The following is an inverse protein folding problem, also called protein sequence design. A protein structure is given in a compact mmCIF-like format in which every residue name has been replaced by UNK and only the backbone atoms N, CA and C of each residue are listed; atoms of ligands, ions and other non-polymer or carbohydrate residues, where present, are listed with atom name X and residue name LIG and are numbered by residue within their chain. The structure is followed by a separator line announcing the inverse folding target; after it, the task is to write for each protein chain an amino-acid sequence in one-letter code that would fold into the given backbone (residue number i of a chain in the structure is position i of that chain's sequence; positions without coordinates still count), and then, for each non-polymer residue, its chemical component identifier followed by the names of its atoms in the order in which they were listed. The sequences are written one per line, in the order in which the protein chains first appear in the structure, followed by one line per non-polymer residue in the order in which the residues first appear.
data_IF_944907661371
#
_entry.id   IF_944907661371
#
_cell.length_a   1.000
_cell.length_b   1.000
_cell.length_c   1.000
_cell.angle_alpha   90.00
_cell.angle_beta   90.00
_cell.angle_gamma   90.00
#
_symmetry.space_group_name_H-M   'P 1'
#
loop_
_entity.id
_entity.type
_entity.pdbx_description
1 polymer ?
#
# COMPACT_ATOMS: atom_id res chain seq x y z
N UNK A 1 -19.14 60.13 -44.40
CA UNK A 1 -18.07 60.44 -43.44
C UNK A 1 -18.30 59.60 -41.96
N UNK A 2 -17.62 59.52 -41.20
CA UNK A 2 -17.40 58.82 -40.13
C UNK A 2 -18.20 57.19 -40.04
N UNK A 3 -17.60 56.14 -39.40
CA UNK A 3 -16.22 55.76 -39.19
C UNK A 3 -16.55 54.40 -38.57
N UNK A 4 -15.95 53.49 -39.42
CA UNK A 4 -16.00 51.79 -39.12
C UNK A 4 -14.95 51.71 -37.06
N UNK A 5 -16.16 51.12 -36.40
CA UNK A 5 -15.42 50.80 -35.25
C UNK A 5 -15.12 49.45 -35.48
N UNK A 6 -14.14 49.13 -35.90
CA UNK A 6 -13.78 47.52 -35.86
C UNK A 6 -13.34 47.04 -34.41
N UNK A 7 -14.22 46.28 -34.04
CA UNK A 7 -13.76 45.75 -32.26
C UNK A 7 -13.32 44.69 -32.31
N UNK A 8 -12.10 44.15 -31.95
CA UNK A 8 -10.85 43.65 -32.17
C UNK A 8 -10.89 42.84 -30.80
N UNK A 9 -11.59 41.62 -31.03
CA UNK A 9 -11.96 40.27 -30.24
C UNK A 9 -10.87 39.71 -29.50
N UNK A 10 -10.25 39.73 -28.98
CA UNK A 10 -8.78 39.12 -28.03
C UNK A 10 -9.21 37.96 -27.44
N UNK A 11 -8.85 36.97 -28.44
CA UNK A 11 -9.38 35.57 -27.71
C UNK A 11 -8.15 35.58 -26.96
N UNK A 12 -8.51 35.53 -25.51
CA UNK A 12 -7.52 35.00 -24.27
C UNK A 12 -7.66 33.61 -24.67
N UNK A 13 -6.35 32.58 -25.66
CA UNK A 13 -6.55 31.05 -25.18
C UNK A 13 -5.88 31.05 -23.93
N UNK A 14 -6.70 30.28 -23.08
CA UNK A 14 -6.44 29.75 -21.54
C UNK A 14 -5.95 28.70 -22.11
N UNK A 15 -4.59 28.31 -22.38
CA UNK A 15 -4.04 27.49 -21.92
C UNK A 15 -3.41 26.64 -20.53
N UNK A 16 -4.74 25.82 -20.31
CA UNK A 16 -4.86 25.06 -19.18
C UNK A 16 -3.79 24.60 -19.07
N UNK A 17 -2.67 24.66 -18.65
CA UNK A 17 -1.43 23.43 -18.28
C UNK A 17 -2.01 22.74 -17.75
N UNK A 18 -1.55 21.15 -18.52
CA UNK A 18 -2.10 20.22 -17.24
C UNK A 18 -0.89 20.57 -16.22
N UNK A 19 -1.72 20.89 -15.00
CA UNK A 19 -0.65 20.73 -13.65
C UNK A 19 -0.01 19.03 -13.97
N UNK A 20 0.95 18.69 -13.94
CA UNK A 20 1.56 17.40 -13.02
C UNK A 20 0.32 16.96 -11.63
N UNK A 21 0.06 15.77 -11.76
CA UNK A 21 -0.83 15.78 -10.71
C UNK A 21 -0.26 14.62 -9.69
N UNK A 22 0.46 15.65 -9.14
CA UNK A 22 1.07 15.22 -7.41
C UNK A 22 0.11 14.11 -6.68
N UNK A 23 0.36 12.59 -6.60
CA UNK A 23 -0.52 12.25 -5.82
C UNK A 23 0.76 11.99 -4.63
N UNK A 24 -0.24 11.45 -3.24
CA UNK A 24 0.20 11.31 -2.12
C UNK A 24 0.03 9.80 -1.98
N UNK A 25 0.72 9.14 -0.75
CA UNK A 25 0.54 7.74 -0.65
C UNK A 25 -0.45 7.70 0.19
N UNK A 26 -1.37 8.04 0.98
CA UNK A 26 -2.48 8.05 1.66
C UNK A 26 -3.66 8.80 1.16
N UNK A 27 -4.72 8.20 1.72
CA UNK A 27 -6.10 9.17 1.79
C UNK A 27 -6.98 8.87 3.32
N UNK A 28 -7.24 10.37 3.73
CA UNK A 28 -7.39 9.85 5.16
C UNK A 28 -9.40 10.21 5.16
N UNK A 29 -9.98 8.99 4.99
CA UNK A 29 -11.16 8.56 4.30
C UNK A 29 -12.11 9.07 5.02
N UNK A 30 -12.24 9.14 6.57
CA UNK A 30 -13.02 9.48 7.42
C UNK A 30 -12.15 9.71 8.84
N UNK A 31 -13.20 10.38 10.00
CA UNK A 31 -12.79 10.34 11.05
C UNK A 31 -13.97 9.94 11.93
N UNK A 32 -13.49 8.66 12.91
CA UNK A 32 -14.73 8.29 13.85
C UNK A 32 -14.69 8.90 15.20
N UNK A 33 -15.39 8.61 16.03
CA UNK A 33 -15.80 8.97 17.33
C UNK A 33 -16.03 7.57 18.35
N UNK A 34 -15.50 7.15 19.34
CA UNK A 34 -15.98 5.92 20.53
C UNK A 34 -14.83 4.95 20.17
N UNK A 35 -15.02 3.79 20.48
CA UNK A 35 -14.08 2.57 20.99
C UNK A 35 -13.86 2.31 19.57
N UNK A 36 -12.23 2.08 19.26
CA UNK A 36 -11.33 1.23 18.54
C UNK A 36 -12.35 -0.07 17.99
N UNK A 37 -12.84 -0.70 19.18
CA UNK A 37 -13.55 -2.03 18.86
C UNK A 37 -15.59 -1.49 18.14
N UNK A 38 -15.85 -0.60 18.34
CA UNK A 38 -17.13 -0.33 17.69
C UNK A 38 -16.68 0.32 16.22
N UNK A 39 -15.65 1.27 15.77
CA UNK A 39 -15.17 1.43 14.92
C UNK A 39 -14.66 0.44 14.15
N UNK A 40 -13.89 -0.62 14.81
CA UNK A 40 -13.53 -1.77 13.38
C UNK A 40 -14.80 -2.54 13.48
N UNK A 41 -16.04 -2.74 14.02
CA UNK A 41 -17.14 -3.20 13.90
C UNK A 41 -17.88 -2.47 12.73
N UNK A 42 -17.31 -1.57 12.48
CA UNK A 42 -18.60 -0.37 11.86
C UNK A 42 -17.72 -0.70 10.45
N UNK A 43 -16.17 -0.28 10.07
CA UNK A 43 -15.46 -0.46 9.29
C UNK A 43 -15.63 -1.87 8.27
N UNK A 44 -15.29 -3.00 8.88
CA UNK A 44 -15.55 -4.32 8.95
C UNK A 44 -17.17 -4.27 8.06
N UNK A 45 -18.31 -3.56 8.09
CA UNK A 45 -19.44 -3.97 7.37
C UNK A 45 -19.62 -3.04 6.57
N UNK A 46 -18.58 -1.70 6.39
CA UNK A 46 -19.02 -1.02 5.28
C UNK A 46 -18.28 -1.72 3.92
N UNK A 47 -16.52 -1.66 4.50
CA UNK A 47 -15.99 -3.29 3.62
C UNK A 47 -16.54 -3.75 2.51
N UNK A 48 -17.50 -4.70 3.54
CA UNK A 48 -17.91 -5.94 2.98
C UNK A 48 -19.46 -5.43 2.34
N UNK A 49 -20.03 -4.47 2.62
CA UNK A 49 -21.15 -4.16 1.92
C UNK A 49 -20.92 -3.64 0.29
N UNK A 50 -19.44 -2.50 1.00
CA UNK A 50 -19.41 -1.77 -0.82
C UNK A 50 -18.48 -2.69 -1.64
N UNK A 51 -18.36 -4.24 -1.58
CA UNK A 51 -17.14 -5.22 -2.35
C UNK A 51 -15.82 -5.62 -2.00
N UNK A 52 -15.78 -4.84 -0.89
CA UNK A 52 -14.42 -5.45 -0.64
C UNK A 52 -13.99 -6.41 0.21
N UNK A 53 -13.39 -7.34 -0.29
CA UNK A 53 -12.88 -8.50 0.69
C UNK A 53 -11.91 -8.29 1.78
N UNK A 54 -11.85 -8.18 3.05
CA UNK A 54 -11.12 -8.32 3.92
C UNK A 54 -10.28 -9.64 3.72
N UNK A 55 -8.92 -9.60 3.23
CA UNK A 55 -8.54 -10.53 3.63
C UNK A 55 -7.56 -11.32 5.10
N UNK A 56 -7.62 -10.07 5.76
CA UNK A 56 -6.94 -10.28 7.00
C UNK A 56 -6.74 -8.88 7.59
N UNK A 57 -5.84 -9.19 9.11
CA UNK A 57 -6.70 -7.80 9.98
C UNK A 57 -5.40 -8.36 10.95
N UNK A 58 -4.90 -7.28 11.91
CA UNK A 58 -4.16 -7.48 12.84
C UNK A 58 -3.75 -5.85 13.75
N UNK A 59 -3.26 -6.13 14.44
CA UNK A 59 -2.86 -5.07 15.54
C UNK A 59 -0.98 -4.55 15.53
N UNK A 60 -0.63 -4.20 14.59
CA UNK A 60 0.36 -3.20 13.80
C UNK A 60 1.47 -3.35 15.13
N UNK A 61 2.91 -3.26 15.27
CA UNK A 61 3.92 -3.04 16.42
C UNK A 61 3.09 -3.32 18.05
N UNK A 62 2.18 -4.14 17.73
CA UNK A 62 1.55 -4.47 19.20
C UNK A 62 0.89 -3.07 20.04
N UNK A 63 0.36 -1.77 18.58
CA UNK A 63 0.07 -0.41 19.67
C UNK A 63 -1.65 -0.94 19.54
N UNK A 64 -2.26 -0.61 20.72
CA UNK A 64 -3.52 -0.58 20.55
C UNK A 64 -3.72 0.18 20.14
N UNK A 65 -3.64 1.37 19.98
CA UNK A 65 -3.76 2.95 18.71
C UNK A 65 -3.99 2.47 17.39
N UNK A 66 -3.46 1.44 16.83
CA UNK A 66 -3.80 0.93 15.54
C UNK A 66 -4.13 -0.14 15.05
N UNK A 67 -4.61 -0.46 14.24
CA UNK A 67 -5.15 -1.63 13.05
C UNK A 67 -5.49 -1.60 12.08
N UNK A 68 -4.84 -2.67 11.52
CA UNK A 68 -5.33 -2.38 9.85
C UNK A 68 -5.55 -3.26 8.81
N UNK A 69 -6.73 -3.35 8.38
CA UNK A 69 -7.23 -4.02 7.68
C UNK A 69 -6.11 -4.24 6.06
N UNK A 70 -5.87 -5.85 5.69
CA UNK A 70 -5.77 -5.85 4.29
C UNK A 70 -6.70 -6.59 3.45
N UNK A 71 -7.41 -5.76 2.37
CA UNK A 71 -8.41 -5.28 1.52
C UNK A 71 -8.21 -5.80 0.28
N UNK A 72 -9.09 -7.02 -0.42
CA UNK A 72 -8.95 -7.29 -2.26
C UNK A 72 -10.34 -6.54 -2.36
N UNK A 73 -10.08 -6.98 -3.87
CA UNK A 73 -11.72 -6.88 -4.74
C UNK A 73 -11.04 -7.90 -5.99
N UNK A 74 -12.25 -8.72 -6.91
CA UNK A 74 -12.03 -8.80 -7.78
C UNK A 74 -11.82 -7.89 -8.82
N UNK A 75 -11.51 -6.41 -8.59
CA UNK A 75 -11.23 -5.47 -9.40
C UNK A 75 -9.17 -5.84 -9.45
N UNK A 76 -8.92 -5.48 -8.13
CA UNK A 76 -7.77 -5.90 -8.17
C UNK A 76 -6.99 -7.05 -8.70
N UNK A 77 -7.72 -8.30 -8.51
CA UNK A 77 -7.54 -9.60 -9.24
C UNK A 77 -6.77 -9.46 -10.50
N UNK A 78 -8.02 -8.71 -11.35
CA UNK A 78 -8.57 -8.83 -12.72
C UNK A 78 -7.49 -7.51 -13.38
N UNK A 79 -6.61 -6.78 -12.08
CA UNK A 79 -5.79 -5.69 -13.27
C UNK A 79 -4.80 -6.89 -12.53
N UNK A 80 -3.79 -7.41 -11.61
CA UNK A 80 -2.70 -8.60 -11.48
C UNK A 80 -3.15 -9.51 -13.00
N UNK A 81 -4.04 -10.11 -13.05
CA UNK A 81 -3.85 -11.20 -14.02
C UNK A 81 -3.80 -10.52 -15.42
N UNK A 82 -4.00 -9.21 -15.60
CA UNK A 82 -4.12 -8.42 -17.22
C UNK A 82 -2.76 -8.55 -17.13
N UNK A 83 -1.75 -8.39 -16.37
CA UNK A 83 -0.08 -8.26 -16.55
C UNK A 83 0.75 -9.43 -15.73
N UNK A 84 0.36 -9.60 -14.54
CA UNK A 84 0.91 -10.69 -13.71
C UNK A 84 2.32 -10.35 -13.43
N UNK A 85 3.68 -11.99 -13.02
CA UNK A 85 4.74 -11.15 -12.27
C UNK A 85 4.49 -10.29 -10.60
N UNK A 86 5.57 -9.47 -10.50
CA UNK A 86 5.72 -8.83 -9.42
C UNK A 86 4.25 -7.88 -9.59
N UNK A 87 3.59 -7.99 -10.16
CA UNK A 87 2.08 -7.06 -9.83
C UNK A 87 0.98 -7.52 -8.78
N UNK A 88 1.47 -8.77 -8.78
CA UNK A 88 1.06 -10.12 -7.88
C UNK A 88 1.18 -9.25 -6.32
N UNK A 89 1.98 -8.07 -6.05
CA UNK A 89 2.03 -7.27 -4.79
C UNK A 89 0.71 -6.45 -4.71
N UNK A 90 0.80 -5.98 -5.83
CA UNK A 90 -0.59 -4.93 -6.15
C UNK A 90 -1.97 -5.39 -6.04
N UNK A 91 -2.25 -7.08 -5.73
CA UNK A 91 -3.32 -7.23 -5.11
C UNK A 91 -4.18 -7.22 -4.07
N UNK A 92 -3.31 -6.51 -3.07
CA UNK A 92 -3.94 -5.61 -1.99
C UNK A 92 -3.60 -4.35 -1.41
N UNK A 93 -4.69 -3.96 -0.36
CA UNK A 93 -4.49 -2.77 -0.54
C UNK A 93 -4.71 -2.49 0.72
N UNK A 94 -4.89 -1.18 1.49
CA UNK A 94 -4.81 -1.59 3.29
C UNK A 94 -6.07 -0.12 3.75
N UNK A 95 -6.46 -0.72 4.70
CA UNK A 95 -7.26 0.32 5.62
C UNK A 95 -6.47 0.21 6.93
N UNK A 96 -6.67 1.55 7.32
CA UNK A 96 -5.85 1.68 8.99
C UNK A 96 -7.09 2.62 9.67
N UNK A 97 -6.97 1.64 10.99
CA UNK A 97 -8.05 3.04 12.00
C UNK A 97 -6.69 3.41 13.26
N UNK A 98 -6.35 4.52 12.96
CA UNK A 98 -5.44 5.42 13.69
C UNK A 98 -6.15 6.02 14.95
N UNK A 99 -5.60 5.76 16.51
CA UNK A 99 -5.99 6.57 17.30
C UNK A 99 -5.34 7.71 17.13
N UNK A 100 -5.56 8.82 17.10
CA UNK A 100 -5.05 10.39 17.29
C UNK A 100 -6.04 11.96 17.80
N UNK A 101 -5.38 12.14 18.65
CA UNK A 101 -6.10 13.50 19.51
C UNK A 101 -7.73 13.14 19.88
N UNK A 102 -7.69 11.76 20.14
CA UNK A 102 -9.12 11.25 20.96
C UNK A 102 -10.09 10.86 20.14
N UNK A 103 -9.85 10.54 18.54
CA UNK A 103 -10.35 10.14 17.91
C UNK A 103 -9.80 9.06 17.01
N UNK A 104 -10.39 8.46 16.18
CA UNK A 104 -9.98 7.23 15.57
C UNK A 104 -9.87 7.59 14.09
N UNK A 105 -9.04 8.11 13.39
CA UNK A 105 -8.82 8.45 11.96
C UNK A 105 -8.64 7.05 10.97
N UNK A 106 -9.79 7.04 10.13
CA UNK A 106 -9.81 5.78 8.93
C UNK A 106 -9.30 6.37 7.54
N UNK A 107 -7.89 6.17 7.54
CA UNK A 107 -6.89 6.20 6.33
C UNK A 107 -7.33 5.03 5.40
N UNK A 108 -7.02 4.90 4.28
CA UNK A 108 -5.78 4.21 3.35
C UNK A 108 -5.30 4.26 2.26
N UNK A 109 -4.22 3.34 1.54
CA UNK A 109 -3.63 3.81 0.36
C UNK A 109 -4.24 3.91 -0.68
N UNK A 110 -3.76 4.95 -1.30
CA UNK A 110 -4.06 5.69 -2.04
C UNK A 110 -3.90 5.02 -3.54
N UNK A 111 -5.04 4.43 -4.16
CA UNK A 111 -5.21 3.40 -4.76
C UNK A 111 -4.01 3.66 -6.24
N UNK A 112 -4.54 5.26 -6.86
CA UNK A 112 -3.48 5.53 -7.64
C UNK A 112 -2.40 5.87 -7.52
N UNK A 113 -1.78 6.50 -6.80
CA UNK A 113 -0.25 6.31 -6.18
C UNK A 113 0.26 4.73 -5.99
N UNK A 114 -0.16 3.67 -5.16
CA UNK A 114 0.57 2.42 -5.41
C UNK A 114 0.13 1.82 -6.62
N UNK A 115 -1.05 2.28 -7.61
CA UNK A 115 -1.03 1.89 -8.57
C UNK A 115 -0.09 1.79 -9.44
N UNK A 116 0.42 3.38 -9.76
CA UNK A 116 1.15 3.47 -10.34
C UNK A 116 2.48 3.24 -10.13
N UNK A 117 2.50 2.90 -9.06
CA UNK A 117 4.07 2.72 -8.01
C UNK A 117 4.46 1.34 -8.68
N UNK A 118 3.49 0.21 -8.82
CA UNK A 118 3.07 -1.41 -9.04
C UNK A 118 3.33 -1.69 -10.20
N UNK A 119 2.42 -1.09 -11.00
CA UNK A 119 2.16 -1.27 -12.27
C UNK A 119 3.10 -0.80 -13.51
N UNK A 120 3.92 0.51 -12.76
CA UNK A 120 4.57 1.14 -14.19
C UNK A 120 4.21 1.63 -15.11
N UNK A 121 4.87 1.51 -15.95
CA UNK A 121 3.60 1.91 -17.79
C UNK A 121 3.05 1.04 -17.94
N UNK A 122 2.41 -0.44 -17.39
CA UNK A 122 1.06 -1.06 -17.50
C UNK A 122 0.15 0.14 -16.57
N UNK A 123 0.53 0.60 -15.73
CA UNK A 123 -0.54 1.32 -14.54
C UNK A 123 -2.03 1.57 -15.70
N UNK A 124 -1.86 2.40 -16.67
CA UNK A 124 -3.05 2.70 -17.71
C UNK A 124 -4.02 1.46 -18.04
N UNK A 125 -2.75 0.66 -18.23
CA UNK A 125 -3.98 -0.53 -19.06
C UNK A 125 -5.10 -1.44 -18.46
N UNK A 126 -4.41 -0.61 -16.58
CA UNK A 126 -5.38 -1.77 -15.74
C UNK A 126 -6.06 -0.27 -14.89
N UNK A 127 -5.86 0.74 -15.13
CA UNK A 127 -6.50 2.26 -14.51
C UNK A 127 -7.92 1.97 -13.80
N UNK A 128 -8.79 1.63 -14.92
CA UNK A 128 -10.32 1.20 -14.80
C UNK A 128 -10.35 0.30 -14.07
N UNK A 129 -9.79 -0.63 -13.58
CA UNK A 129 -9.72 -1.83 -12.13
C UNK A 129 -9.48 -0.92 -11.08
N UNK A 130 -8.43 0.00 -10.97
CA UNK A 130 -7.72 0.73 -9.84
C UNK A 130 -9.07 1.93 -9.68
N UNK A 131 -9.13 2.71 -10.69
CA UNK A 131 -10.75 3.69 -10.33
C UNK A 131 -11.83 2.89 -9.75
N UNK A 132 -12.61 1.72 -10.18
CA UNK A 132 -13.00 1.08 -9.43
C UNK A 132 -13.39 0.70 -8.05
N UNK A 133 -11.94 0.36 -7.81
CA UNK A 133 -11.63 -0.16 -6.41
C UNK A 133 -11.65 0.89 -5.62
N UNK A 134 -10.58 2.16 -5.94
CA UNK A 134 -10.95 3.88 -5.52
C UNK A 134 -12.55 4.04 -4.87
N UNK A 135 -13.52 3.70 -5.98
CA UNK A 135 -14.49 3.92 -6.10
C UNK A 135 -15.53 3.66 -4.73
N UNK A 136 -15.03 1.87 -4.74
CA UNK A 136 -15.64 1.06 -3.34
C UNK A 136 -15.13 1.54 -2.24
N UNK A 137 -13.88 2.06 -1.98
CA UNK A 137 -13.23 2.53 -1.31
C UNK A 137 -13.91 3.81 -0.50
N UNK A 138 -14.05 4.56 -1.22
CA UNK A 138 -14.48 6.02 -1.19
C UNK A 138 -15.88 5.96 -0.90
N UNK A 139 -16.64 4.88 -1.12
CA UNK A 139 -18.32 4.62 -0.40
C UNK A 139 -18.43 3.83 0.67
N UNK A 140 -17.52 3.13 0.67
CA UNK A 140 -17.10 2.67 2.54
C UNK A 140 -17.07 3.61 2.89
N UNK A 141 -15.99 4.42 2.70
CA UNK A 141 -15.47 5.36 4.05
C UNK A 141 -16.23 6.30 4.47
N UNK A 142 -17.34 6.93 3.12
CA UNK A 142 -18.59 7.67 3.44
C UNK A 142 -19.51 7.01 4.80
N UNK A 143 -19.69 6.15 4.86
CA UNK A 143 -20.21 5.33 5.94
C UNK A 143 -19.79 4.92 6.94
N UNK A 144 -18.41 5.19 7.39
CA UNK A 144 -17.50 4.69 8.72
C UNK A 144 -17.67 5.69 9.53
N UNK A 145 -17.56 6.80 9.11
CA UNK A 145 -17.59 8.34 10.13
C UNK A 145 -18.20 9.60 9.48
N UNK A 146 -17.42 10.81 10.41
CA UNK A 146 -17.60 11.37 9.51
C UNK A 146 -16.04 11.91 8.32
N UNK A 147 -17.12 12.00 7.01
CA UNK A 147 -16.13 12.15 5.75
C UNK A 147 -15.11 13.16 6.37
N UNK A 148 -13.61 12.95 5.41
CA UNK A 148 -12.57 13.92 5.15
C UNK A 148 -11.93 14.21 4.32
N UNK A 149 -11.68 12.92 3.30
CA UNK A 149 -11.05 12.88 2.07
C UNK A 149 -9.95 13.74 1.47
N UNK A 150 -8.95 13.61 2.16
CA UNK A 150 -7.85 14.45 2.70
C UNK A 150 -6.63 13.71 2.03
N UNK A 151 -5.70 13.98 1.13
CA UNK A 151 -4.63 13.14 0.75
C UNK A 151 -3.34 13.76 1.69
N UNK A 152 -3.01 12.53 1.98
CA UNK A 152 -1.41 12.55 2.93
C UNK A 152 -0.40 11.81 3.34
N UNK A 153 1.03 12.29 3.60
CA UNK A 153 2.11 11.17 3.42
C UNK A 153 2.75 11.35 3.01
N UNK A 154 3.15 12.77 1.95
CA UNK A 154 3.96 13.38 2.05
C UNK A 154 3.64 14.95 1.60
N UNK A 155 4.56 15.87 1.33
CA UNK A 155 4.05 17.57 1.55
C UNK A 155 3.45 17.63 0.35
N UNK A 156 4.41 17.13 -0.75
CA UNK A 156 4.30 17.70 -2.24
C UNK A 156 3.80 16.91 -3.16
N UNK A 157 3.79 15.49 -2.38
CA UNK A 157 3.21 14.31 -3.25
C UNK A 157 4.10 13.79 -4.22
N UNK A 158 4.05 13.07 -5.02
CA UNK A 158 5.01 12.36 -6.48
C UNK A 158 4.12 12.60 -7.32
N UNK A 159 5.22 12.98 -8.47
CA UNK A 159 4.93 13.45 -9.65
C UNK A 159 4.25 11.71 -10.51
N UNK A 160 2.99 11.65 -11.18
CA UNK A 160 3.25 10.05 -11.84
C UNK A 160 4.24 9.44 -12.41
N UNK A 161 4.72 10.43 -13.11
CA UNK A 161 6.05 9.34 -13.89
C UNK A 161 6.95 9.05 -12.89
N UNK A 162 7.17 10.19 -12.33
CA UNK A 162 8.42 9.75 -10.78
C UNK A 162 7.90 8.22 -10.23
N UNK A 163 6.69 8.36 -9.98
CA UNK A 163 6.51 7.06 -9.31
C UNK A 163 6.24 5.94 -10.35
N UNK A 164 6.05 6.08 -11.54
CA UNK A 164 6.49 4.55 -12.30
C UNK A 164 7.68 4.13 -12.54
N UNK A 165 9.10 5.32 -12.33
CA UNK A 165 10.26 4.71 -12.45
C UNK A 165 10.60 5.20 -10.98
N UNK A 166 10.11 4.78 -9.60
CA UNK A 166 10.44 5.18 -8.60
C UNK A 166 11.74 4.59 -8.19
N UNK A 167 12.25 5.24 -7.44
CA UNK A 167 13.62 4.92 -7.03
C UNK A 167 13.93 6.32 -6.06
N UNK A 168 14.00 6.25 -4.69
CA UNK A 168 14.05 7.16 -3.84
C UNK A 168 15.23 8.11 -3.47
N UNK A 169 16.06 7.25 -4.25
CA UNK A 169 17.58 8.31 -4.57
C UNK A 169 18.30 7.60 -6.04
N UNK A 170 19.04 8.47 -6.45
CA UNK A 170 19.85 7.71 -7.58
C UNK A 170 21.06 6.15 -6.45
N UNK A 171 20.43 5.11 -7.85
CA UNK A 171 20.89 3.93 -7.28
C UNK A 171 20.38 3.07 -5.87
N UNK A 172 19.04 3.79 -5.46
CA UNK A 172 18.27 2.71 -4.67
C UNK A 172 17.38 2.29 -5.80
N UNK A 173 16.61 0.76 -4.85
CA UNK A 173 16.60 0.00 -5.24
C UNK A 173 15.13 0.40 -6.29
N UNK A 174 14.90 0.05 -7.15
CA UNK A 174 13.35 -0.02 -7.88
C UNK A 174 12.14 -0.92 -7.48
N UNK A 175 11.26 -1.15 -8.13
CA UNK A 175 10.03 -1.84 -7.95
C UNK A 175 10.12 -3.59 -8.38
N UNK A 176 11.53 -3.81 -9.57
CA UNK A 176 11.78 -4.54 -9.56
C UNK A 176 12.82 -5.39 -9.04
N UNK A 177 13.69 -4.64 -8.67
CA UNK A 177 15.06 -5.01 -7.58
C UNK A 177 14.67 -5.77 -6.18
N UNK A 178 13.46 -6.80 -6.82
CA UNK A 178 12.99 -7.68 -5.55
C UNK A 178 14.14 -8.16 -4.44
N UNK A 179 14.37 -8.73 -3.40
CA UNK A 179 15.22 -9.28 -2.81
C UNK A 179 14.25 -10.99 -3.00
N UNK A 180 14.68 -12.04 -3.52
CA UNK A 180 14.34 -12.94 -3.65
C UNK A 180 15.25 -14.02 -2.52
N UNK A 181 14.15 -13.99 -1.74
CA UNK A 181 14.26 -14.91 -0.38
C UNK A 181 14.33 -16.10 -0.62
N UNK A 182 13.72 -17.06 -1.88
CA UNK A 182 14.16 -18.03 -1.56
C UNK A 182 13.40 -18.81 -3.15
N UNK A 183 14.46 -19.50 -3.61
CA UNK A 183 13.94 -20.49 -5.05
C UNK A 183 13.38 -22.36 -4.47
N UNK A 184 12.28 -22.73 -4.93
CA UNK A 184 12.13 -24.15 -4.73
C UNK A 184 11.82 -25.04 -6.06
N UNK A 185 11.79 -26.13 -5.92
CA UNK A 185 11.65 -26.73 -7.34
C UNK A 185 10.69 -26.64 -8.17
N UNK A 186 9.02 -26.26 -7.34
CA UNK A 186 8.29 -25.76 -8.51
C UNK A 186 7.30 -24.91 -7.39
N UNK A 187 6.40 -24.38 -7.98
CA UNK A 187 5.18 -23.15 -7.41
C UNK A 187 4.76 -24.37 -6.11
N UNK A 188 3.98 -25.31 -6.55
CA UNK A 188 3.20 -26.30 -5.54
C UNK A 188 3.98 -26.71 -4.06
N UNK A 189 5.21 -26.86 -4.81
CA UNK A 189 6.31 -27.00 -3.13
C UNK A 189 6.64 -25.52 -2.59
N UNK A 190 7.22 -24.70 -3.02
CA UNK A 190 7.32 -23.10 -2.31
C UNK A 190 5.87 -22.82 -1.47
N UNK A 191 4.75 -23.05 -2.15
CA UNK A 191 3.56 -23.08 -1.64
C UNK A 191 2.95 -23.73 -0.20
N UNK A 192 3.28 -25.37 -0.54
CA UNK A 192 3.38 -26.05 0.24
C UNK A 192 4.15 -25.82 1.65
N UNK A 193 5.27 -25.35 1.49
CA UNK A 193 6.13 -25.19 2.81
C UNK A 193 6.00 -24.09 3.27
N UNK A 194 5.81 -23.27 2.54
CA UNK A 194 5.28 -21.83 3.51
C UNK A 194 4.13 -22.01 4.25
N UNK A 195 3.08 -22.44 3.78
CA UNK A 195 1.86 -22.53 4.21
C UNK A 195 2.23 -23.56 5.57
N UNK A 196 3.23 -24.84 5.49
CA UNK A 196 3.17 -25.68 6.34
C UNK A 196 3.81 -25.16 7.63
N UNK A 197 5.24 -23.93 7.25
CA UNK A 197 6.03 -23.51 7.92
C UNK A 197 4.91 -22.73 9.17
N UNK A 198 4.24 -21.56 8.25
CA UNK A 198 3.58 -20.81 8.97
C UNK A 198 2.09 -21.25 9.57
N UNK A 199 2.09 -22.43 9.65
CA UNK A 199 0.42 -22.91 10.27
C UNK A 199 1.55 -23.76 11.64
N UNK A 200 2.80 -23.92 11.80
CA UNK A 200 3.77 -24.78 12.55
C UNK A 200 3.77 -23.30 13.70
N UNK A 201 3.91 -22.26 13.24
CA UNK A 201 4.32 -20.96 13.94
C UNK A 201 5.70 -20.75 13.49
N UNK A 202 5.90 -19.75 13.49
CA UNK A 202 8.03 -19.40 12.98
C UNK A 202 7.75 -17.82 13.85
N UNK A 203 8.97 -17.60 15.07
CA UNK A 203 9.41 -17.10 15.45
C UNK A 203 9.09 -15.69 15.20
N UNK A 204 8.18 -14.96 15.98
CA UNK A 204 8.40 -13.28 15.29
C UNK A 204 7.62 -13.11 14.09
N UNK A 205 7.38 -13.83 13.62
CA UNK A 205 6.14 -13.80 12.54
C UNK A 205 5.22 -13.87 12.63
N UNK A 206 4.34 -13.67 11.99
CA UNK A 206 2.68 -13.86 12.02
C UNK A 206 1.78 -13.89 10.49
N UNK A 207 1.42 -14.87 10.67
CA UNK A 207 0.67 -14.71 8.97
C UNK A 207 -0.78 -13.84 9.45
N UNK A 208 -0.53 -12.78 8.50
CA UNK A 208 -2.21 -11.84 8.41
C UNK A 208 -2.93 -12.25 7.17
N UNK A 209 -2.40 -12.70 6.20
CA UNK A 209 -3.31 -13.15 4.91
C UNK A 209 -2.81 -13.89 4.13
N UNK A 210 -3.37 -14.99 3.23
CA UNK A 210 -2.90 -15.16 2.28
C UNK A 210 -3.94 -15.29 1.01
N UNK A 211 -3.56 -15.02 -0.04
CA UNK A 211 -4.34 -15.09 -1.07
C UNK A 211 -3.67 -15.51 -2.62
N UNK A 212 -4.00 -16.36 -3.55
CA UNK A 212 -3.63 -17.10 -4.11
C UNK A 212 -4.37 -16.17 -5.45
N UNK A 213 -3.70 -16.08 -6.67
CA UNK A 213 -4.14 -15.08 -8.06
C UNK A 213 -4.34 -16.06 -8.77
N UNK A 214 -5.87 -16.27 -9.74
CA UNK A 214 -6.20 -17.43 -10.41
C UNK A 214 -5.31 -17.22 -11.38
N UNK A 215 -4.85 -18.75 -11.90
CA UNK A 215 -4.32 -18.78 -12.95
C UNK A 215 -3.03 -18.16 -13.74
N UNK A 216 -2.67 -17.73 -12.69
CA UNK A 216 -0.62 -16.80 -12.21
C UNK A 216 0.15 -17.66 -11.80
N UNK A 217 0.17 -18.86 -11.24
CA UNK A 217 1.08 -19.50 -10.08
C UNK A 217 1.51 -17.76 -9.20
N UNK A 218 0.73 -17.38 -8.50
CA UNK A 218 1.10 -16.08 -7.51
C UNK A 218 0.37 -16.61 -6.60
N UNK A 219 1.23 -16.49 -5.34
CA UNK A 219 0.20 -16.51 -3.92
C UNK A 219 1.18 -15.11 -3.32
N UNK A 220 0.12 -14.58 -3.06
CA UNK A 220 0.87 -13.12 -1.90
C UNK A 220 0.47 -13.51 -0.23
N UNK A 221 1.43 -13.06 0.49
CA UNK A 221 1.23 -13.42 1.87
C UNK A 221 1.60 -12.29 2.47
N UNK A 222 0.54 -11.58 3.66
CA UNK A 222 1.09 -10.68 4.43
C UNK A 222 0.80 -10.93 5.76
N UNK A 223 2.42 -10.91 6.30
CA UNK A 223 3.14 -11.01 7.35
C UNK A 223 3.67 -9.92 8.56
N UNK A 224 2.58 -10.19 9.42
CA UNK A 224 3.28 -9.23 10.78
C UNK A 224 4.47 -9.47 11.36
N UNK A 225 5.28 -8.48 11.71
CA UNK A 225 6.71 -8.74 12.20
C UNK A 225 6.33 -8.15 13.34
N UNK A 226 7.33 -9.21 14.57
CA UNK A 226 7.42 -8.79 15.59
C UNK A 226 8.92 -9.13 16.67
N UNK A 227 8.89 -8.63 17.65
CA UNK A 227 10.00 -9.02 18.53
C UNK A 227 11.37 -7.85 18.39
N UNK A 228 12.54 -7.98 18.52
CA UNK A 228 13.61 -7.02 18.59
C UNK A 228 13.88 -5.91 16.78
N UNK A 229 13.47 -6.95 16.16
CA UNK A 229 13.86 -6.69 14.90
C UNK A 229 12.47 -6.60 13.78
N UNK A 230 11.51 -6.09 14.64
CA UNK A 230 9.91 -6.62 14.14
C UNK A 230 9.75 -4.89 13.62
N UNK A 231 7.69 -4.64 13.73
CA UNK A 231 7.61 -3.81 13.73
C UNK A 231 7.62 -2.83 14.70
N UNK A 232 7.10 -3.31 15.97
CA UNK A 232 8.12 -2.22 16.86
C UNK A 232 9.09 -1.26 17.67
N UNK A 233 10.38 -1.57 16.59
CA UNK A 233 11.45 -1.08 16.58
C UNK A 233 11.78 0.14 15.32
N UNK A 234 10.85 -0.30 14.73
CA UNK A 234 11.51 0.97 12.92
C UNK A 234 10.06 1.41 13.15
N UNK A 235 8.65 1.37 13.32
CA UNK A 235 7.29 2.26 13.37
C UNK A 235 7.93 3.57 14.00
N UNK A 236 8.40 3.83 15.51
CA UNK A 236 8.45 4.81 16.00
C UNK A 236 9.46 6.02 15.27
N UNK A 237 10.29 4.99 14.69
CA UNK A 237 11.25 5.75 13.88
C UNK A 237 10.85 6.47 12.74
N UNK A 238 10.27 5.93 11.86
CA UNK A 238 9.61 6.37 10.48
C UNK A 238 8.29 6.76 10.46
N UNK A 239 7.17 6.31 11.44
CA UNK A 239 6.07 6.26 11.27
C UNK A 239 5.61 7.85 12.52
N UNK A 240 6.40 8.82 12.72
CA UNK A 240 6.48 10.48 13.07
C UNK A 240 5.64 11.71 12.46
N UNK A 241 5.58 11.14 11.64
CA UNK A 241 4.15 12.78 10.72
C UNK A 241 2.31 12.36 11.54
N UNK A 242 1.52 13.32 11.40
CA UNK A 242 0.42 12.92 11.56
C UNK A 242 -0.25 13.58 10.34
N UNK A 243 -1.37 13.11 10.01
CA UNK A 243 -1.79 11.18 9.86
C UNK A 243 -0.99 10.35 10.16
N UNK A 244 -0.68 9.32 11.14
CA UNK A 244 0.22 8.31 10.74
C UNK A 244 0.10 7.29 9.43
N UNK A 245 1.19 7.00 9.02
CA UNK A 245 0.73 5.73 7.64
C UNK A 245 0.50 4.40 7.91
N UNK A 246 -0.26 4.59 9.37
CA UNK A 246 -0.37 3.00 9.80
C UNK A 246 -0.89 1.81 8.55
N UNK A 247 -1.32 2.39 7.23
CA UNK A 247 -1.63 1.81 6.40
C UNK A 247 -0.64 0.81 5.06
N UNK A 248 0.74 1.48 6.01
CA UNK A 248 2.04 1.00 5.53
C UNK A 248 2.72 -0.47 5.78
N UNK A 249 1.70 -0.97 6.38
CA UNK A 249 2.11 -2.51 6.83
C UNK A 249 0.76 -3.06 6.73
N UNK A 250 0.79 -4.34 6.87
CA UNK A 250 1.90 -5.90 6.77
C UNK A 250 2.82 -5.88 5.69
N UNK A 251 4.15 -6.26 5.74
CA UNK A 251 4.99 -6.41 4.69
C UNK A 251 4.03 -7.93 4.29
N UNK A 252 4.92 -7.98 2.65
CA UNK A 252 4.34 -8.68 2.12
C UNK A 252 5.86 -9.76 1.30
N UNK A 253 5.45 -10.96 1.33
CA UNK A 253 6.10 -11.67 0.03
C UNK A 253 4.98 -12.56 -0.51
N UNK A 254 5.70 -12.53 -1.84
CA UNK A 254 5.05 -13.33 -3.36
C UNK A 254 6.25 -14.33 -3.57
N UNK A 255 4.88 -15.71 -3.82
CA UNK A 255 5.59 -16.05 -4.51
C UNK A 255 5.22 -16.07 -6.16
N UNK A 256 6.26 -16.62 -6.80
CA UNK A 256 5.88 -16.27 -8.32
C UNK A 256 6.39 -17.13 -8.86
N UNK A 257 5.79 -18.44 -9.63
CA UNK A 257 6.48 -19.80 -10.11
C UNK A 257 6.67 -20.15 -8.93
N UNK A 258 8.16 -20.47 -8.94
CA UNK A 258 8.95 -21.09 -8.24
C UNK A 258 9.73 -20.35 -7.13
N UNK A 259 10.02 -18.92 -7.23
CA UNK A 259 10.44 -17.91 -6.56
C UNK A 259 9.54 -17.71 -5.15
N UNK A 260 10.26 -17.10 -4.39
CA UNK A 260 9.28 -16.43 -3.56
C UNK A 260 10.11 -14.93 -3.47
N UNK A 261 9.47 -13.73 -3.31
CA UNK A 261 10.00 -12.70 -3.45
C UNK A 261 9.35 -11.52 -2.49
N UNK A 262 10.07 -10.43 -1.86
CA UNK A 262 9.56 -9.43 -0.85
C UNK A 262 9.97 -8.14 -1.96
N UNK A 263 9.44 -7.17 -1.57
CA UNK A 263 9.79 -6.08 -1.98
C UNK A 263 11.31 -5.39 -1.08
N UNK A 264 11.87 -4.61 -2.14
CA UNK A 264 12.86 -4.37 -0.99
C UNK A 264 13.12 -3.84 0.16
N UNK A 265 13.20 -3.72 0.81
CA UNK A 265 12.81 -3.07 2.30
C UNK A 265 13.17 -1.37 1.98
N UNK A 266 13.97 -0.59 1.83
CA UNK A 266 14.41 0.32 1.18
C UNK A 266 13.34 0.86 0.23
N UNK A 267 12.83 0.29 -0.82
CA UNK A 267 11.81 0.45 -1.62
C UNK A 267 10.81 0.48 -1.34
N UNK A 268 10.18 -0.08 -0.02
CA UNK A 268 9.30 -0.13 0.93
C UNK A 268 8.80 1.16 1.15
N UNK A 269 9.89 1.13 2.35
CA UNK A 269 9.71 2.06 2.87
C UNK A 269 9.33 3.50 2.51
N UNK A 270 10.47 3.91 1.56
CA UNK A 270 10.92 5.22 1.18
C UNK A 270 9.45 5.53 0.18
N UNK A 271 8.77 4.80 -0.79
CA UNK A 271 7.34 4.56 -0.96
C UNK A 271 6.55 4.96 -0.37
N UNK A 272 6.20 4.31 1.28
CA UNK A 272 5.69 4.66 2.08
C UNK A 272 5.48 6.09 3.05
N UNK A 273 7.00 6.64 2.54
CA UNK A 273 7.13 7.92 3.58
C UNK A 273 8.24 8.77 2.60
N UNK A 274 7.70 9.43 1.41
CA UNK A 274 8.46 9.93 0.38
C UNK A 274 9.54 11.08 1.21
N UNK A 275 8.93 11.68 2.55
CA UNK A 275 8.93 12.60 3.02
C UNK A 275 10.81 12.37 3.96
N UNK A 276 10.69 11.29 4.08
CA UNK A 276 11.68 10.91 4.68
C UNK A 276 13.20 11.27 4.80
N UNK A 277 13.63 11.75 5.38
CA UNK A 277 15.15 12.56 5.63
C UNK A 277 15.98 11.07 5.73
N UNK A 278 17.04 11.35 4.98
CA UNK A 278 18.73 10.65 5.11
C UNK A 278 18.78 10.47 6.66
N UNK A 279 18.79 11.29 7.57
CA UNK A 279 18.93 11.65 8.32
C UNK A 279 17.82 9.99 9.62
N UNK A 280 16.39 10.02 9.11
CA UNK A 280 15.66 9.11 9.36
C UNK A 280 16.33 7.65 9.36
N UNK A 281 16.24 7.37 7.46
CA UNK A 281 17.04 6.41 6.93
C UNK A 281 18.18 5.60 7.75
N UNK A 282 19.23 6.39 8.07
CA UNK A 282 20.60 6.08 8.99
C UNK A 282 19.76 5.33 10.58
N UNK A 283 18.95 6.07 10.68
CA UNK A 283 18.72 5.56 12.22
C UNK A 283 18.02 3.97 11.99
N UNK A 284 17.23 3.75 10.64
CA UNK A 284 16.66 1.96 10.47
C UNK A 284 17.33 1.39 9.51
N UNK A 285 18.53 1.93 9.47
CA UNK A 285 20.02 0.85 7.91
C UNK A 285 19.79 -0.18 8.35
N UNK A 286 19.72 -1.12 9.36
CA UNK A 286 19.46 -2.20 9.47
C UNK A 286 17.74 -3.01 9.65
N UNK A 287 17.39 -2.09 9.81
CA UNK A 287 15.57 -2.65 9.05
C UNK A 287 15.27 -3.35 7.78
N UNK A 288 15.72 -3.07 6.48
CA UNK A 288 15.64 -3.38 5.79
C UNK A 288 16.28 -4.58 5.40
N UNK A 289 17.24 -5.14 5.66
CA UNK A 289 17.61 -6.55 6.10
C UNK A 289 17.11 -7.26 7.34
N UNK A 290 16.50 -6.86 8.22
CA UNK A 290 16.12 -7.43 9.75
C UNK A 290 14.58 -8.32 9.03
N UNK A 291 14.24 -7.27 8.13
CA UNK A 291 13.15 -7.54 7.58
C UNK A 291 13.07 -8.75 6.55
N UNK A 292 14.08 -8.70 5.90
CA UNK A 292 14.71 -9.47 4.73
C UNK A 292 14.36 -11.35 5.84
N UNK A 293 15.60 -11.40 6.77
CA UNK A 293 16.12 -12.61 7.59
C UNK A 293 14.66 -13.00 8.21
N UNK A 294 13.72 -11.97 8.63
CA UNK A 294 12.64 -12.76 8.92
C UNK A 294 11.23 -13.28 8.04
N UNK A 295 11.32 -12.35 6.90
CA UNK A 295 10.79 -13.37 5.94
C UNK A 295 11.15 -14.54 5.19
N UNK A 296 12.59 -14.37 4.99
CA UNK A 296 13.62 -15.49 4.86
C UNK A 296 13.02 -16.72 5.52
N UNK A 297 13.27 -16.39 6.91
CA UNK A 297 12.48 -17.78 8.24
C UNK A 297 11.63 -18.60 7.93
N UNK A 298 10.68 -18.04 7.09
CA UNK A 298 9.35 -18.99 6.43
C UNK A 298 10.03 -19.39 5.32
N UNK A 299 10.64 -19.48 4.36
CA UNK A 299 10.96 -20.18 3.70
C UNK A 299 11.68 -21.28 3.75
N UNK A 300 12.68 -21.10 4.78
CA UNK A 300 13.45 -22.29 5.20
C UNK A 300 12.85 -23.64 5.85
#
# INVERSE_FOLDING_TARGET
MMRTLSILVLTIAVTCGLQAQNLKPYLLGAEATGSMSEVKTTVDKQLKKHGLKILGSYMPANDSKRYVYAVSSSDLISAVKSVGGLTGFAAAQRVALTEEGGKILISYTNPPYWGNAYFRDDYDKVKKYYDKFAGRLKKAMKDCGKPMVVAFGSEEGEEIDDLRDYSYMIMMPEFDDTNVLREFGSYSEAVKTIDAKLKKGVKNVSLVYAMEIPGKQLKLYGIGLSGPDGEADFMPTIDIAAPKHTAFLPYEMLVMGNEVHMLHGRFRIALSFPDLTMGTFTKIMSTPGDIEDLLTSICE
#
